data_IF_159880142195
#
_entry.id   IF_159880142195
#
_cell.length_a   1.000
_cell.length_b   1.000
_cell.length_c   1.000
_cell.angle_alpha   90.00
_cell.angle_beta   90.00
_cell.angle_gamma   90.00
#
_symmetry.space_group_name_H-M   'P 1'
#
loop_
_entity.id
_entity.type
_entity.pdbx_description
1 polymer ?
#
# COMPACT_ATOMS: atom_id res chain seq x y z
N UNK A 1 -68.90 68.30 47.28
CA UNK A 1 -68.53 67.27 48.28
C UNK A 1 -67.49 66.71 48.38
N UNK A 2 -66.53 67.39 48.77
CA UNK A 2 -65.14 66.81 49.31
C UNK A 2 -63.80 67.80 49.76
N UNK A 3 -63.67 67.56 50.35
CA UNK A 3 -62.85 68.82 51.52
C UNK A 3 -61.34 68.12 50.86
N UNK A 4 -60.52 69.36 50.01
CA UNK A 4 -59.08 69.00 50.16
C UNK A 4 -58.15 69.12 51.65
N UNK A 5 -57.60 68.75 52.20
CA UNK A 5 -56.81 68.86 52.83
C UNK A 5 -55.64 69.00 52.76
N UNK A 6 -55.49 70.15 52.81
CA UNK A 6 -53.68 71.14 52.23
C UNK A 6 -52.45 70.02 53.84
N UNK A 7 -51.72 69.45 53.56
CA UNK A 7 -50.82 68.91 54.45
C UNK A 7 -49.59 70.19 54.47
N UNK A 8 -49.47 70.72 55.41
CA UNK A 8 -48.15 71.85 56.00
C UNK A 8 -46.56 71.24 56.02
N UNK A 9 -45.90 71.87 54.99
CA UNK A 9 -44.15 71.58 54.69
C UNK A 9 -44.24 72.33 56.13
N UNK A 10 -43.30 71.14 56.92
CA UNK A 10 -42.86 70.91 57.97
C UNK A 10 -41.37 71.80 58.09
N UNK A 11 -41.06 73.02 58.78
CA UNK A 11 -39.85 73.63 58.46
C UNK A 11 -38.55 72.81 58.72
N UNK A 12 -37.68 72.45 58.23
CA UNK A 12 -36.25 71.88 58.62
C UNK A 12 -35.28 72.43 59.40
N UNK A 13 -35.42 72.02 60.30
CA UNK A 13 -34.84 72.09 61.56
C UNK A 13 -33.03 72.49 61.33
N UNK A 14 -32.28 73.16 61.55
CA UNK A 14 -31.26 74.07 61.67
C UNK A 14 -30.58 73.36 61.87
N UNK A 15 -30.98 71.98 62.80
CA UNK A 15 -29.60 71.03 63.13
C UNK A 15 -29.81 69.62 61.75
N UNK A 16 -30.17 69.96 61.53
CA UNK A 16 -30.43 68.48 60.05
C UNK A 16 -28.97 69.32 58.90
N UNK A 17 -29.17 70.99 59.08
CA UNK A 17 -28.68 71.25 57.92
C UNK A 17 -27.01 71.17 58.39
N UNK A 18 -26.66 71.30 59.88
CA UNK A 18 -25.03 70.54 60.41
C UNK A 18 -24.63 69.35 60.20
N UNK A 19 -25.87 68.30 60.42
CA UNK A 19 -25.44 66.74 60.33
C UNK A 19 -24.98 66.68 58.97
N UNK A 20 -25.94 67.16 57.54
CA UNK A 20 -25.71 66.84 56.56
C UNK A 20 -24.38 67.59 56.12
N UNK A 21 -23.54 68.70 56.54
CA UNK A 21 -22.60 69.28 56.16
C UNK A 21 -21.56 68.65 56.24
N UNK A 22 -21.52 67.97 58.37
CA UNK A 22 -20.83 67.34 58.73
C UNK A 22 -20.72 65.77 58.44
N UNK A 23 -21.36 65.18 57.61
CA UNK A 23 -21.25 63.95 56.70
C UNK A 23 -20.80 64.10 55.35
N UNK A 24 -20.83 65.86 54.71
CA UNK A 24 -20.30 65.92 53.45
C UNK A 24 -18.65 66.31 53.74
N UNK A 25 -17.99 66.62 54.61
CA UNK A 25 -17.17 66.69 55.19
C UNK A 25 -16.01 65.46 55.29
N UNK A 26 -16.80 64.36 56.00
CA UNK A 26 -16.40 62.90 56.31
C UNK A 26 -16.04 62.37 55.05
N UNK A 27 -17.28 62.52 54.55
CA UNK A 27 -17.25 61.57 52.54
C UNK A 27 -15.69 62.40 51.82
N UNK A 28 -15.83 64.06 51.74
CA UNK A 28 -14.70 64.40 51.31
C UNK A 28 -13.00 63.79 52.02
N UNK A 29 -13.00 63.96 52.97
CA UNK A 29 -11.50 63.38 54.11
C UNK A 29 -11.02 61.66 52.95
N UNK A 30 -12.47 60.64 52.85
CA UNK A 30 -12.32 59.58 53.14
C UNK A 30 -11.58 59.18 51.19
N UNK A 31 -12.10 60.45 50.45
CA UNK A 31 -11.81 59.87 48.90
C UNK A 31 -10.47 60.49 49.07
N UNK A 32 -9.86 61.94 49.55
CA UNK A 32 -8.32 61.68 49.46
C UNK A 32 -7.18 60.28 50.20
N UNK A 33 -8.23 59.94 51.11
CA UNK A 33 -7.16 58.84 51.52
C UNK A 33 -6.95 57.68 51.15
N UNK A 34 -8.30 57.56 50.06
CA UNK A 34 -7.72 56.23 49.12
C UNK A 34 -6.88 56.12 47.80
N UNK A 35 -6.14 57.44 47.65
CA UNK A 35 -5.31 57.75 46.65
C UNK A 35 -3.74 57.76 47.01
N UNK A 36 -3.15 57.08 47.74
CA UNK A 36 -2.22 57.66 48.38
C UNK A 36 -1.11 56.17 48.91
N UNK A 37 -2.13 55.15 48.55
CA UNK A 37 -1.66 53.55 48.65
C UNK A 37 -1.39 52.48 47.74
N UNK A 38 -0.99 53.40 46.65
CA UNK A 38 -0.45 52.39 45.64
C UNK A 38 0.95 51.35 46.49
N UNK A 39 0.91 50.69 46.94
CA UNK A 39 1.56 49.79 46.79
C UNK A 39 2.34 49.48 45.99
N UNK A 40 4.00 49.44 45.62
CA UNK A 40 4.21 49.36 44.43
C UNK A 40 3.76 48.20 43.53
N UNK A 41 3.52 48.30 42.34
CA UNK A 41 2.91 46.86 41.70
C UNK A 41 4.15 45.89 41.59
N UNK A 42 5.07 46.14 42.27
CA UNK A 42 6.36 45.47 42.21
C UNK A 42 6.64 44.02 42.82
N UNK A 43 5.48 43.46 43.33
CA UNK A 43 5.20 42.19 44.07
C UNK A 43 4.48 41.14 43.31
N UNK A 44 3.48 42.04 42.39
CA UNK A 44 2.80 41.30 41.23
C UNK A 44 3.66 41.08 40.40
N UNK A 45 4.57 41.84 39.72
CA UNK A 45 5.58 41.30 38.96
C UNK A 45 6.32 40.39 39.08
N UNK A 46 6.98 39.88 40.47
CA UNK A 46 7.59 39.14 41.26
C UNK A 46 7.13 37.96 41.31
N UNK A 47 5.83 37.99 41.58
CA UNK A 47 4.91 36.59 41.87
C UNK A 47 4.61 35.93 39.98
N UNK A 48 4.14 36.96 38.76
CA UNK A 48 4.26 36.38 37.77
C UNK A 48 5.41 35.85 37.39
N UNK A 49 6.56 36.87 37.29
CA UNK A 49 8.18 36.43 36.85
C UNK A 49 8.15 35.22 37.59
N UNK A 50 7.58 34.58 39.36
CA UNK A 50 8.27 33.44 39.40
C UNK A 50 7.82 32.26 39.27
N UNK A 51 6.44 32.36 38.75
CA UNK A 51 4.85 31.24 38.59
C UNK A 51 6.24 31.29 36.68
N UNK A 52 6.05 32.36 36.09
CA UNK A 52 6.89 32.08 35.04
C UNK A 52 8.03 31.12 34.66
N UNK A 53 9.02 31.38 35.74
CA UNK A 53 10.10 31.07 35.68
C UNK A 53 10.08 29.21 36.43
N UNK A 54 9.56 29.03 36.90
CA UNK A 54 9.02 27.79 37.66
C UNK A 54 8.03 26.97 36.75
N UNK A 55 7.27 27.21 36.20
CA UNK A 55 6.73 26.54 34.64
C UNK A 55 7.83 26.40 33.81
N UNK A 56 8.81 27.19 33.37
CA UNK A 56 9.84 27.11 32.40
C UNK A 56 10.70 25.83 32.73
N UNK A 57 11.28 26.15 34.29
CA UNK A 57 12.11 24.81 35.11
C UNK A 57 11.87 23.49 35.16
N UNK A 58 10.52 23.57 34.93
CA UNK A 58 9.45 22.30 34.87
C UNK A 58 9.30 22.06 33.50
N UNK A 59 8.96 22.85 32.79
CA UNK A 59 8.85 22.52 31.66
C UNK A 59 10.21 21.89 31.45
N UNK A 60 11.38 22.67 31.05
CA UNK A 60 13.18 21.98 31.12
C UNK A 60 13.21 20.65 32.14
N UNK A 61 13.17 20.34 32.94
CA UNK A 61 13.49 18.81 33.74
C UNK A 61 12.34 18.16 32.85
N UNK A 62 11.02 17.93 32.41
CA UNK A 62 10.66 17.34 31.43
C UNK A 62 11.07 16.91 30.43
N UNK A 63 11.40 18.04 29.35
CA UNK A 63 12.24 17.69 28.78
C UNK A 63 13.38 17.19 28.69
N UNK A 64 13.91 17.20 29.82
CA UNK A 64 15.04 16.64 30.09
C UNK A 64 15.03 15.08 30.10
N UNK A 65 14.58 15.25 31.12
CA UNK A 65 13.81 13.60 30.95
C UNK A 65 13.67 12.71 29.99
N UNK A 66 12.33 13.42 29.28
CA UNK A 66 12.20 12.65 27.83
C UNK A 66 13.32 12.72 27.07
N UNK A 67 14.36 13.34 26.47
CA UNK A 67 15.51 13.66 25.93
C UNK A 67 16.00 12.38 26.58
N UNK A 68 16.25 12.11 27.59
CA UNK A 68 17.33 11.12 28.32
C UNK A 68 16.75 9.59 28.59
N UNK A 69 15.32 9.96 28.05
CA UNK A 69 14.49 8.30 28.35
C UNK A 69 14.95 8.03 26.95
N UNK A 70 14.57 8.86 25.70
CA UNK A 70 15.03 8.45 24.85
C UNK A 70 15.97 8.16 24.23
N UNK A 71 17.07 8.96 24.66
CA UNK A 71 18.68 8.23 24.11
C UNK A 71 19.20 7.00 25.54
N UNK A 72 18.21 6.47 26.31
CA UNK A 72 18.22 5.44 26.68
C UNK A 72 17.52 4.07 26.41
N UNK A 73 16.55 4.46 25.41
CA UNK A 73 16.27 3.43 24.77
C UNK A 73 17.03 3.43 23.34
N UNK A 74 17.49 4.08 23.06
CA UNK A 74 17.77 3.78 21.68
C UNK A 74 19.84 3.60 22.00
N UNK A 75 19.80 3.60 23.10
CA UNK A 75 21.20 3.36 23.36
C UNK A 75 21.45 1.54 24.06
N UNK A 76 20.21 1.39 24.58
CA UNK A 76 20.56 0.47 25.64
C UNK A 76 20.82 -0.94 25.06
N UNK A 77 21.69 -1.57 25.53
CA UNK A 77 21.73 -3.23 25.15
C UNK A 77 20.65 -4.09 25.18
N UNK A 78 19.77 -3.38 26.23
CA UNK A 78 18.18 -4.14 26.21
C UNK A 78 17.31 -4.56 25.25
N UNK A 79 17.69 -3.12 24.11
CA UNK A 79 16.76 -3.71 23.07
C UNK A 79 17.71 -4.05 21.72
N UNK A 80 18.87 -4.36 21.39
CA UNK A 80 19.27 -4.88 20.79
C UNK A 80 18.75 -6.42 20.02
N UNK A 81 18.36 -6.45 18.79
CA UNK A 81 18.07 -7.33 18.24
C UNK A 81 18.97 -8.62 18.18
N UNK A 82 18.76 -9.88 18.69
CA UNK A 82 19.00 -10.87 19.28
C UNK A 82 18.19 -12.18 18.38
N UNK A 83 16.94 -12.40 18.28
CA UNK A 83 16.50 -13.10 17.45
C UNK A 83 15.62 -12.20 16.75
N UNK A 84 15.89 -12.89 15.45
CA UNK A 84 15.09 -12.18 14.38
C UNK A 84 13.78 -13.84 13.75
N UNK A 85 12.62 -13.88 13.98
CA UNK A 85 11.67 -14.69 13.30
C UNK A 85 11.18 -14.63 11.96
N UNK A 86 11.04 -15.51 10.76
CA UNK A 86 10.29 -15.75 9.83
C UNK A 86 9.21 -16.34 9.86
N UNK A 87 8.47 -15.78 8.71
CA UNK A 87 6.92 -16.28 8.84
C UNK A 87 6.66 -16.30 7.27
N UNK A 88 6.06 -17.04 6.86
CA UNK A 88 5.09 -16.96 5.58
C UNK A 88 6.33 -17.07 3.89
N UNK A 89 7.27 -17.37 4.39
CA UNK A 89 8.82 -17.42 3.69
C UNK A 89 8.86 -19.28 3.23
N UNK A 90 8.50 -19.66 2.14
CA UNK A 90 8.41 -21.33 1.82
C UNK A 90 9.53 -21.24 0.62
N UNK A 91 10.15 -20.39 -0.53
CA UNK A 91 10.42 -20.20 -1.52
C UNK A 91 11.66 -19.64 -1.20
N UNK A 92 11.57 -18.32 -0.43
CA UNK A 92 12.79 -17.63 -0.16
C UNK A 92 12.92 -18.06 1.08
N UNK A 93 14.64 -18.32 1.14
CA UNK A 93 15.32 -18.78 2.22
C UNK A 93 15.03 -17.64 3.42
N UNK A 94 15.27 -17.67 4.45
CA UNK A 94 16.17 -16.50 5.28
C UNK A 94 17.14 -16.02 5.33
N UNK A 95 18.38 -16.48 4.65
CA UNK A 95 19.55 -15.55 4.48
C UNK A 95 19.29 -14.98 3.69
N UNK A 96 18.25 -15.29 2.10
CA UNK A 96 17.77 -14.27 1.46
C UNK A 96 17.03 -12.99 1.96
N UNK A 97 16.77 -13.03 2.54
CA UNK A 97 15.72 -12.63 3.38
C UNK A 97 16.58 -11.46 4.05
N UNK A 98 17.52 -11.90 4.91
CA UNK A 98 18.27 -11.37 5.41
C UNK A 98 19.59 -10.28 4.31
N UNK A 99 20.02 -10.72 3.38
CA UNK A 99 20.84 -9.92 2.18
C UNK A 99 19.40 -8.69 1.84
N UNK A 100 18.41 -8.75 2.17
CA UNK A 100 17.69 -7.75 1.09
C UNK A 100 17.43 -6.61 1.86
N UNK A 101 17.50 -7.18 3.57
CA UNK A 101 16.57 -5.98 4.15
C UNK A 101 18.28 -5.59 5.01
N UNK A 102 19.87 -6.12 5.25
CA UNK A 102 20.91 -6.01 5.88
C UNK A 102 20.94 -6.87 7.61
N UNK A 103 22.44 -6.29 7.56
CA UNK A 103 22.98 -6.93 8.84
C UNK A 103 21.50 -6.20 9.62
N UNK A 104 20.74 -6.74 10.83
CA UNK A 104 19.93 -6.61 11.59
C UNK A 104 20.42 -7.05 13.14
N UNK A 105 20.94 -7.74 12.96
CA UNK A 105 21.54 -8.28 14.32
C UNK A 105 22.28 -7.60 15.05
N UNK A 106 22.22 -7.20 16.53
CA UNK A 106 22.99 -6.02 17.04
C UNK A 106 22.78 -4.59 17.13
N UNK A 107 21.69 -4.41 15.95
CA UNK A 107 21.16 -3.18 16.18
C UNK A 107 20.06 -2.95 17.20
N UNK A 108 19.71 -1.71 17.23
CA UNK A 108 18.54 -1.14 18.54
C UNK A 108 17.40 -1.23 18.15
N UNK A 109 16.55 -1.91 18.36
CA UNK A 109 14.81 -2.35 18.08
C UNK A 109 14.45 -0.91 18.00
N UNK A 110 14.55 -0.07 18.75
CA UNK A 110 14.22 1.65 18.51
C UNK A 110 14.58 2.26 17.45
N UNK A 111 15.51 2.25 17.05
CA UNK A 111 16.55 2.71 15.76
C UNK A 111 16.56 2.45 14.43
N UNK A 112 16.08 1.19 14.41
CA UNK A 112 15.82 0.78 13.02
C UNK A 112 14.62 1.33 12.20
N UNK A 113 14.71 1.59 10.92
CA UNK A 113 13.65 2.04 10.30
C UNK A 113 12.40 0.91 9.64
N UNK A 114 11.58 0.50 10.25
CA UNK A 114 11.20 -0.80 9.57
C UNK A 114 10.05 -0.19 8.45
N UNK A 115 9.93 1.00 8.36
CA UNK A 115 9.64 1.25 7.00
C UNK A 115 10.46 1.02 5.70
N UNK A 116 11.31 1.33 5.70
CA UNK A 116 12.55 1.56 4.88
C UNK A 116 12.80 -0.01 4.35
N UNK A 117 12.69 -1.01 6.09
CA UNK A 117 13.08 -2.51 5.79
C UNK A 117 12.02 -3.14 4.73
N UNK A 118 10.35 -2.44 5.01
CA UNK A 118 9.28 -3.20 4.34
C UNK A 118 9.92 -2.58 2.81
N UNK A 119 9.97 -1.23 2.99
CA UNK A 119 10.14 -0.98 1.24
C UNK A 119 11.11 -1.90 0.46
N UNK A 120 12.70 -2.13 1.00
CA UNK A 120 13.43 -2.39 0.93
C UNK A 120 12.97 -4.37 0.16
N UNK A 121 12.24 -4.72 1.13
CA UNK A 121 11.33 -6.42 0.79
C UNK A 121 10.45 -6.23 -0.17
N UNK A 122 9.93 -4.92 -0.37
CA UNK A 122 8.41 -5.01 -1.68
C UNK A 122 9.08 -4.71 -2.65
N UNK A 123 10.41 -4.34 -2.72
CA UNK A 123 11.39 -4.47 -4.12
C UNK A 123 12.01 -5.75 -4.57
N UNK A 124 11.75 -6.84 -3.94
CA UNK A 124 11.92 -8.10 -3.93
C UNK A 124 11.21 -8.91 -5.16
N UNK A 125 11.04 -9.22 -6.30
CA UNK A 125 9.94 -9.67 -7.23
C UNK A 125 9.39 -10.63 -6.25
N UNK A 126 9.91 -11.77 -5.50
CA UNK A 126 8.94 -12.86 -4.78
C UNK A 126 8.46 -12.20 -4.02
N UNK A 127 8.10 -11.64 -3.30
CA UNK A 127 7.34 -10.40 -2.37
C UNK A 127 6.09 -9.79 -2.70
N UNK A 128 4.84 -10.61 -2.59
CA UNK A 128 4.17 -9.51 -3.08
C UNK A 128 3.58 -8.92 -1.74
N UNK A 129 3.80 -8.91 -0.82
CA UNK A 129 3.70 -8.06 0.71
C UNK A 129 4.86 -8.69 2.18
N UNK A 130 5.07 -7.58 2.45
CA UNK A 130 5.87 -7.65 3.56
C UNK A 130 5.04 -7.04 5.22
N UNK A 131 5.36 -7.87 6.10
CA UNK A 131 4.92 -6.55 7.60
C UNK A 131 6.30 -7.42 8.20
N UNK A 132 6.83 -5.94 8.95
CA UNK A 132 7.84 -6.21 10.11
C UNK A 132 7.32 -6.06 11.35
N UNK A 133 7.59 -6.43 12.65
CA UNK A 133 6.98 -5.99 13.81
C UNK A 133 8.14 -6.34 14.11
N UNK A 134 8.16 -5.59 16.22
CA UNK A 134 8.90 -5.30 16.76
C UNK A 134 8.10 -6.32 17.87
N UNK A 135 9.05 -7.13 18.46
CA UNK A 135 8.65 -8.37 19.61
C UNK A 135 9.44 -7.77 20.62
N UNK A 136 9.25 -6.91 21.66
CA UNK A 136 9.90 -6.78 22.70
C UNK A 136 10.44 -7.85 23.96
N UNK A 137 11.76 -7.79 24.26
CA UNK A 137 12.55 -6.20 24.34
C UNK A 137 13.46 -7.11 22.88
N UNK A 138 13.94 -8.19 22.41
CA UNK A 138 14.89 -8.31 21.52
C UNK A 138 14.78 -9.20 20.36
N UNK A 139 13.32 -8.87 20.00
CA UNK A 139 13.08 -9.78 19.02
C UNK A 139 12.49 -9.51 17.73
N UNK A 140 12.83 -9.35 16.41
CA UNK A 140 11.96 -8.66 15.72
C UNK A 140 11.33 -9.87 14.47
N UNK A 141 9.77 -9.64 14.43
CA UNK A 141 9.45 -10.92 13.25
C UNK A 141 9.24 -9.76 11.92
N UNK A 142 9.99 -10.70 10.49
CA UNK A 142 9.44 -10.66 9.44
C UNK A 142 8.79 -11.70 8.75
N UNK A 143 7.16 -10.80 8.38
CA UNK A 143 6.68 -11.76 8.11
C UNK A 143 6.31 -11.30 6.70
N UNK A 144 6.15 -12.66 5.39
CA UNK A 144 6.33 -12.42 4.54
C UNK A 144 4.81 -13.20 3.30
N UNK A 145 4.53 -12.71 2.64
CA UNK A 145 3.83 -13.16 1.30
C UNK A 145 3.92 -13.13 0.31
N UNK A 146 4.88 -14.68 -0.06
CA UNK A 146 5.11 -14.69 -1.57
C UNK A 146 4.05 -14.83 -2.84
N UNK A 147 4.67 -14.36 -4.08
CA UNK A 147 4.14 -14.21 -4.87
C UNK A 147 4.06 -15.49 -5.61
N UNK A 148 2.84 -16.14 -6.25
CA UNK A 148 3.03 -17.30 -6.58
C UNK A 148 2.60 -17.76 -8.21
N UNK A 149 3.70 -18.43 -8.57
CA UNK A 149 4.15 -18.59 -10.10
C UNK A 149 2.72 -18.60 -10.62
N UNK A 150 2.51 -18.08 -11.76
CA UNK A 150 1.71 -18.32 -13.00
C UNK A 150 1.51 -19.05 -14.36
N UNK A 151 2.54 -18.71 -14.83
CA UNK A 151 3.16 -18.68 -15.89
C UNK A 151 4.65 -18.58 -16.21
N UNK A 152 4.99 -19.17 -17.31
CA UNK A 152 6.46 -19.28 -18.06
C UNK A 152 6.56 -17.91 -18.68
N UNK A 153 7.25 -17.31 -19.00
CA UNK A 153 7.08 -15.96 -20.43
C UNK A 153 9.10 -16.12 -21.11
N UNK A 154 8.86 -16.30 -22.27
CA UNK A 154 9.77 -16.49 -22.92
C UNK A 154 10.52 -15.24 -22.91
N UNK A 155 11.38 -14.74 -22.95
CA UNK A 155 12.11 -13.32 -23.86
C UNK A 155 13.65 -13.66 -24.27
N UNK A 156 14.65 -13.31 -23.50
CA UNK A 156 16.21 -14.13 -23.41
C UNK A 156 16.03 -15.48 -22.83
N UNK A 157 15.62 -15.62 -22.06
CA UNK A 157 15.42 -17.04 -21.29
C UNK A 157 13.80 -17.08 -20.67
N UNK A 158 13.81 -18.16 -19.87
CA UNK A 158 12.59 -18.34 -19.84
C UNK A 158 12.76 -18.00 -17.96
N UNK A 159 11.27 -17.38 -17.64
CA UNK A 159 10.92 -16.61 -16.53
C UNK A 159 9.42 -16.94 -15.86
N UNK A 160 9.83 -16.82 -14.64
CA UNK A 160 8.52 -17.04 -14.20
C UNK A 160 7.72 -15.69 -13.87
N UNK A 161 6.49 -15.92 -13.99
CA UNK A 161 5.61 -14.29 -14.26
C UNK A 161 4.03 -15.28 -12.92
N UNK A 162 3.94 -14.09 -12.15
CA UNK A 162 2.66 -14.20 -11.31
C UNK A 162 1.58 -13.74 -12.26
N UNK A 163 0.00 -13.87 -11.54
CA UNK A 163 -1.20 -13.53 -11.69
C UNK A 163 -1.02 -11.62 -12.32
N UNK A 164 -0.10 -11.36 -11.79
CA UNK A 164 -0.21 -9.96 -11.50
C UNK A 164 0.73 -9.10 -13.10
N UNK A 165 1.47 -9.87 -13.94
CA UNK A 165 2.42 -9.90 -14.53
C UNK A 165 3.96 -9.48 -14.01
N UNK A 166 4.28 -9.64 -12.85
CA UNK A 166 5.20 -9.63 -12.27
C UNK A 166 6.29 -10.64 -13.13
N UNK A 167 7.65 -10.47 -13.34
CA UNK A 167 8.67 -11.09 -13.43
C UNK A 167 9.08 -11.26 -12.27
N UNK A 168 9.21 -13.06 -11.94
CA UNK A 168 9.79 -13.53 -10.76
C UNK A 168 11.40 -13.72 -10.65
N UNK A 169 11.40 -14.64 -11.63
CA UNK A 169 13.13 -15.08 -11.51
C UNK A 169 13.25 -15.65 -12.69
N UNK A 170 14.50 -16.64 -13.02
CA UNK A 170 14.42 -17.71 -14.21
C UNK A 170 13.53 -18.91 -14.04
N UNK A 171 13.21 -19.42 -15.15
CA UNK A 171 12.41 -20.90 -14.48
C UNK A 171 13.57 -22.27 -13.96
N UNK A 172 12.27 -22.24 -12.66
CA UNK A 172 13.23 -23.82 -12.60
C UNK A 172 12.22 -24.65 -12.70
N UNK A 173 13.06 -26.28 -12.09
CA UNK A 173 12.13 -27.44 -12.89
C UNK A 173 10.79 -27.57 -12.47
N UNK A 174 10.23 -27.64 -11.23
CA UNK A 174 9.31 -27.89 -10.57
C UNK A 174 7.84 -26.86 -11.47
N UNK A 175 7.99 -25.88 -12.04
CA UNK A 175 7.53 -24.87 -12.62
C UNK A 175 6.91 -25.03 -14.16
N UNK A 176 7.98 -26.11 -14.66
CA UNK A 176 7.68 -26.62 -16.08
C UNK A 176 6.44 -26.85 -16.60
N UNK A 177 5.74 -27.19 -15.40
CA UNK A 177 3.82 -27.41 -15.82
C UNK A 177 3.34 -26.60 -16.01
N UNK A 178 3.54 -25.38 -15.90
CA UNK A 178 3.29 -23.82 -16.38
C UNK A 178 3.19 -23.51 -17.70
N UNK A 179 2.22 -23.25 -18.10
CA UNK A 179 1.51 -22.66 -19.30
C UNK A 179 2.88 -21.49 -19.70
N UNK A 180 3.13 -22.08 -21.36
CA UNK A 180 4.32 -20.93 -21.64
C UNK A 180 4.09 -20.22 -22.87
N UNK A 181 4.31 -18.77 -22.19
CA UNK A 181 4.20 -17.86 -23.32
C UNK A 181 5.12 -17.40 -24.18
N UNK A 182 5.33 -17.19 -25.30
CA UNK A 182 6.54 -17.01 -25.90
C UNK A 182 6.37 -15.54 -26.83
N UNK A 183 6.98 -14.74 -26.45
CA UNK A 183 7.05 -13.34 -26.90
C UNK A 183 7.89 -12.97 -27.90
N UNK A 184 7.70 -12.94 -29.56
CA UNK A 184 8.22 -13.13 -30.32
C UNK A 184 9.60 -11.38 -30.14
N UNK A 185 10.51 -11.73 -30.42
CA UNK A 185 11.39 -10.35 -30.56
C UNK A 185 11.28 -9.63 -31.85
N UNK A 186 10.31 -8.57 -31.77
CA UNK A 186 9.78 -7.72 -32.61
C UNK A 186 11.38 -6.46 -32.68
N UNK A 187 11.41 -6.01 -33.59
CA UNK A 187 12.54 -4.86 -32.92
C UNK A 187 11.87 -3.20 -32.46
N UNK A 188 10.63 -3.48 -32.16
CA UNK A 188 10.11 -2.49 -31.23
C UNK A 188 10.19 -3.02 -29.79
N UNK A 189 10.67 -2.57 -28.80
CA UNK A 189 11.47 -3.20 -27.48
C UNK A 189 10.64 -3.22 -26.31
N UNK A 190 9.44 -3.25 -26.65
CA UNK A 190 8.47 -4.06 -25.53
C UNK A 190 6.91 -4.63 -25.58
N UNK A 191 6.89 -5.42 -25.78
CA UNK A 191 6.10 -6.75 -26.13
C UNK A 191 5.98 -6.76 -23.95
N UNK A 192 4.40 -5.74 -24.05
CA UNK A 192 4.36 -5.15 -21.79
C UNK A 192 3.92 -6.76 -21.60
N UNK A 193 4.07 -6.97 -20.07
CA UNK A 193 4.02 -7.67 -19.70
C UNK A 193 2.16 -8.04 -19.30
N UNK A 194 1.54 -7.03 -19.80
CA UNK A 194 0.66 -6.87 -19.42
C UNK A 194 -0.18 -7.75 -20.87
N UNK A 195 0.14 -7.66 -22.07
CA UNK A 195 -0.39 -8.44 -22.78
C UNK A 195 -0.13 -9.76 -22.87
N UNK A 196 1.17 -10.33 -21.90
CA UNK A 196 1.32 -11.93 -21.66
C UNK A 196 0.04 -12.34 -20.63
N UNK A 197 -0.34 -10.88 -19.89
CA UNK A 197 -1.62 -11.42 -19.05
C UNK A 197 -2.52 -11.42 -19.07
N UNK A 198 -3.13 -11.00 -20.40
CA UNK A 198 -4.19 -10.65 -20.89
C UNK A 198 -4.16 -11.86 -22.22
N UNK A 199 -3.42 -12.71 -22.70
CA UNK A 199 -3.17 -14.12 -23.36
C UNK A 199 -3.55 -14.55 -22.45
N UNK A 200 -3.18 -14.55 -21.37
CA UNK A 200 -3.35 -15.92 -20.12
C UNK A 200 -4.06 -16.13 -19.70
N UNK A 201 -5.33 -14.94 -19.32
CA UNK A 201 -6.94 -14.83 -18.97
C UNK A 201 -7.62 -15.27 -20.11
N UNK A 202 -7.32 -15.07 -21.10
CA UNK A 202 -7.98 -15.82 -21.99
C UNK A 202 -7.72 -17.28 -22.17
N UNK A 203 -6.67 -17.55 -22.17
CA UNK A 203 -6.56 -18.97 -22.54
C UNK A 203 -7.37 -19.82 -21.51
N UNK A 204 -6.91 -18.97 -20.29
CA UNK A 204 -7.89 -19.84 -18.83
C UNK A 204 -9.28 -19.44 -18.83
N UNK A 205 -9.85 -18.32 -20.02
CA UNK A 205 -11.22 -18.65 -20.36
C UNK A 205 -11.88 -19.66 -21.22
N UNK A 206 -10.69 -19.93 -22.51
CA UNK A 206 -11.05 -21.06 -23.27
C UNK A 206 -11.00 -22.30 -22.12
N UNK A 207 -10.10 -22.63 -21.13
CA UNK A 207 -10.06 -23.93 -20.53
C UNK A 207 -10.56 -24.63 -19.81
N UNK A 208 -12.20 -23.26 -19.70
CA UNK A 208 -13.19 -23.18 -18.89
C UNK A 208 -14.19 -24.25 -19.69
N UNK A 209 -13.89 -24.36 -20.94
CA UNK A 209 -14.90 -25.11 -21.92
C UNK A 209 -14.80 -26.40 -21.75
N UNK A 210 -15.72 -27.00 -21.84
CA UNK A 210 -15.52 -28.79 -21.85
C UNK A 210 -14.82 -28.97 -23.04
N UNK A 211 -14.83 -28.47 -23.77
CA UNK A 211 -13.94 -29.16 -25.27
C UNK A 211 -12.40 -28.79 -25.06
N UNK A 212 -12.14 -28.29 -23.84
CA UNK A 212 -10.48 -27.90 -23.71
C UNK A 212 -10.38 -29.10 -22.68
N UNK A 213 -11.42 -29.54 -22.00
CA UNK A 213 -11.18 -30.82 -20.82
C UNK A 213 -10.08 -31.77 -20.99
N UNK A 214 -10.10 -32.01 -22.05
CA UNK A 214 -8.57 -33.30 -22.54
C UNK A 214 -7.68 -32.79 -22.75
N UNK A 215 -7.63 -31.65 -23.42
CA UNK A 215 -6.69 -30.89 -24.01
C UNK A 215 -6.72 -29.59 -24.10
N UNK A 216 -6.09 -28.92 -22.89
CA UNK A 216 -6.32 -27.35 -22.57
C UNK A 216 -5.22 -26.86 -23.45
N UNK A 217 -5.32 -25.93 -23.16
CA UNK A 217 -4.26 -24.56 -24.03
C UNK A 217 -3.49 -24.62 -22.30
N UNK A 218 -1.88 -24.57 -23.44
CA UNK A 218 -1.38 -24.61 -22.58
C UNK A 218 0.15 -23.75 -23.06
N UNK A 219 0.09 -23.15 -24.31
CA UNK A 219 1.24 -21.89 -24.38
C UNK A 219 0.55 -20.95 -25.91
N UNK A 220 0.73 -19.96 -25.58
CA UNK A 220 1.02 -18.75 -26.17
C UNK A 220 2.15 -18.42 -26.89
N UNK A 221 1.73 -17.29 -28.12
CA UNK A 221 2.46 -17.41 -28.92
C UNK A 221 2.57 -15.73 -29.59
N UNK A 222 2.74 -14.86 -28.73
CA UNK A 222 2.80 -13.67 -29.15
C UNK A 222 3.63 -13.01 -30.48
N UNK A 223 2.63 -13.23 -31.96
CA UNK A 223 3.50 -13.19 -33.14
C UNK A 223 3.79 -11.80 -33.01
N UNK A 224 3.00 -10.96 -33.16
CA UNK A 224 2.78 -9.20 -33.22
C UNK A 224 2.32 -8.87 -32.47
N UNK A 225 2.29 -6.96 -32.17
CA UNK A 225 1.49 -6.48 -31.66
C UNK A 225 0.00 -7.09 -31.40
N UNK A 226 -0.68 -7.22 -32.62
CA UNK A 226 -2.02 -7.45 -32.97
C UNK A 226 -2.40 -8.87 -32.82
N UNK A 227 -1.56 -10.02 -32.90
CA UNK A 227 -1.86 -11.33 -32.53
C UNK A 227 -0.73 -12.08 -32.09
N UNK A 228 -1.97 -12.87 -31.75
CA UNK A 228 -1.81 -13.89 -30.58
C UNK A 228 -2.28 -15.24 -31.25
N UNK A 229 -1.24 -16.32 -30.97
CA UNK A 229 -1.44 -17.81 -31.41
C UNK A 229 -1.40 -18.43 -30.05
N UNK A 230 -2.61 -19.04 -29.67
CA UNK A 230 -2.94 -20.26 -28.44
C UNK A 230 -2.34 -21.34 -29.31
N UNK A 231 -1.91 -22.16 -28.81
CA UNK A 231 -1.54 -23.71 -28.32
C UNK A 231 -1.96 -24.66 -27.32
N UNK A 232 -2.62 -25.77 -28.16
CA UNK A 232 -3.10 -26.89 -27.05
C UNK A 232 -1.62 -27.40 -26.43
N UNK A 233 -1.89 -28.59 -25.33
CA UNK A 233 -0.79 -29.17 -24.88
C UNK A 233 -0.20 -30.40 -25.17
N UNK A 234 -1.34 -31.03 -26.46
CA UNK A 234 -0.32 -31.82 -27.22
C UNK A 234 -0.30 -31.29 -28.41
N UNK A 235 -0.42 -29.57 -28.90
CA UNK A 235 -0.36 -29.41 -30.12
C UNK A 235 -0.98 -29.42 -31.45
N UNK A 236 -1.77 -30.33 -31.44
CA UNK A 236 -2.99 -30.22 -32.25
C UNK A 236 -3.48 -29.51 -33.25
N UNK A 237 -4.01 -28.59 -31.85
CA UNK A 237 -5.11 -27.45 -32.03
C UNK A 237 -3.96 -26.07 -31.92
N UNK A 238 -4.39 -25.43 -33.27
CA UNK A 238 -4.08 -24.04 -32.62
C UNK A 238 -4.75 -22.51 -32.97
N UNK A 239 -5.04 -21.77 -32.11
CA UNK A 239 -5.70 -20.95 -31.90
C UNK A 239 -5.39 -19.21 -32.42
N UNK A 240 -5.51 -19.17 -33.76
CA UNK A 240 -5.33 -17.52 -33.49
C UNK A 240 -6.39 -16.59 -33.63
N UNK A 241 -5.74 -15.28 -32.97
CA UNK A 241 -6.98 -14.30 -32.26
C UNK A 241 -6.01 -13.15 -32.70
N UNK A 242 -7.29 -11.65 -32.50
CA UNK A 242 -6.69 -10.50 -32.59
C UNK A 242 -6.18 -10.07 -30.99
N UNK A 243 -5.23 -9.51 -30.72
CA UNK A 243 -4.81 -9.18 -29.07
C UNK A 243 -5.71 -7.56 -29.23
N UNK A 244 -6.18 -7.10 -29.88
CA UNK A 244 -6.74 -5.94 -30.02
C UNK A 244 -8.17 -6.47 -29.57
N UNK A 245 -8.90 -7.18 -30.11
CA UNK A 245 -10.37 -7.94 -29.92
C UNK A 245 -10.27 -9.21 -29.56
N UNK A 246 -9.82 -9.56 -28.23
CA UNK A 246 -9.93 -11.33 -28.19
C UNK A 246 -11.57 -11.54 -27.87
N UNK A 247 -12.55 -10.48 -26.91
CA UNK A 247 -14.01 -10.59 -27.12
C UNK A 247 -14.61 -11.38 -28.79
N UNK A 248 -14.71 -11.06 -29.36
CA UNK A 248 -14.83 -11.12 -30.78
C UNK A 248 -14.30 -12.32 -31.44
N UNK A 249 -13.39 -12.76 -31.20
CA UNK A 249 -12.64 -13.94 -31.26
C UNK A 249 -13.29 -14.97 -30.71
N UNK A 250 -13.21 -14.99 -29.32
CA UNK A 250 -14.22 -15.72 -28.66
C UNK A 250 -15.51 -15.92 -28.83
N UNK A 251 -15.96 -14.79 -29.46
CA UNK A 251 -17.15 -15.35 -30.20
C UNK A 251 -17.16 -16.18 -30.72
N UNK A 252 -16.74 -16.04 -31.97
CA UNK A 252 -16.21 -16.54 -33.08
C UNK A 252 -15.91 -17.60 -33.18
N UNK A 253 -15.31 -18.46 -31.67
CA UNK A 253 -15.32 -19.46 -31.80
C UNK A 253 -16.06 -20.34 -31.39
N UNK A 254 -16.53 -20.12 -30.30
CA UNK A 254 -18.34 -20.45 -29.51
C UNK A 254 -19.86 -20.50 -30.53
N UNK A 255 -19.72 -19.73 -32.05
CA UNK A 255 -20.61 -19.79 -33.12
C UNK A 255 -20.15 -21.53 -33.66
N UNK A 256 -18.46 -21.67 -33.50
CA UNK A 256 -18.24 -22.71 -34.41
C UNK A 256 -17.54 -23.91 -33.49
N UNK A 257 -17.83 -23.77 -32.40
CA UNK A 257 -17.88 -25.12 -31.32
C UNK A 257 -18.50 -26.32 -31.47
N UNK A 258 -19.73 -26.37 -31.95
CA UNK A 258 -21.10 -27.39 -31.62
C UNK A 258 -20.55 -27.79 -33.25
N UNK A 259 -19.63 -27.13 -34.45
CA UNK A 259 -19.61 -27.68 -35.45
C UNK A 259 -18.18 -28.75 -35.93
N UNK A 260 -17.16 -28.08 -34.67
CA UNK A 260 -15.68 -28.90 -33.80
C UNK A 260 -15.80 -29.97 -33.75
N UNK A 261 -15.81 -31.09 -34.87
CA UNK A 261 -15.64 -32.62 -34.24
C UNK A 261 -14.27 -32.38 -33.52
N UNK A 262 -14.69 -33.02 -32.29
CA UNK A 262 -12.96 -33.52 -31.42
C UNK A 262 -12.38 -34.53 -32.03
N UNK A 263 -12.71 -35.51 -32.52
CA UNK A 263 -11.83 -36.49 -33.21
C UNK A 263 -11.15 -36.25 -34.10
N UNK A 264 -11.66 -34.69 -35.10
CA UNK A 264 -11.04 -34.21 -36.58
C UNK A 264 -10.16 -33.13 -35.92
N UNK A 265 -10.04 -32.84 -34.80
CA UNK A 265 -8.96 -32.14 -34.62
C UNK A 265 -7.47 -31.71 -35.01
N UNK A 266 -7.10 -33.15 -35.39
CA UNK A 266 -5.33 -32.91 -35.34
C UNK A 266 -5.11 -32.63 -36.55
N UNK A 267 -3.88 -31.36 -36.41
CA UNK A 267 -3.19 -31.07 -36.91
C UNK A 267 -4.62 -29.35 -37.54
N UNK A 268 -5.25 -28.69 -36.84
CA UNK A 268 -5.76 -27.82 -37.56
C UNK A 268 -5.43 -26.36 -36.96
N UNK A 269 -5.34 -25.55 -37.52
CA UNK A 269 -5.14 -23.85 -37.15
C UNK A 269 -6.44 -23.31 -37.26
N UNK A 270 -7.30 -22.66 -36.79
CA UNK A 270 -8.45 -21.75 -36.47
C UNK A 270 -8.10 -20.78 -36.67
N UNK A 271 -7.69 -19.71 -37.10
CA UNK A 271 -7.92 -17.90 -37.05
C UNK A 271 -8.92 -17.43 -36.77
N UNK A 272 -9.27 -17.08 -36.05
CA UNK A 272 -10.59 -15.91 -35.57
C UNK A 272 -9.88 -14.01 -35.68
N UNK A 273 -8.96 -14.19 -35.97
CA UNK A 273 -8.56 -12.48 -36.28
C UNK A 273 -9.16 -11.92 -36.95
N UNK A 274 -10.55 -12.52 -37.88
CA UNK A 274 -10.84 -11.04 -38.44
C UNK A 274 -12.51 -11.54 -38.29
N UNK A 275 -12.68 -10.04 -38.44
CA UNK A 275 -14.28 -10.02 -37.67
C UNK A 275 -15.34 -10.57 -38.73
N UNK A 276 -16.14 -11.11 -38.06
CA UNK A 276 -17.57 -12.37 -38.31
C UNK A 276 -17.10 -12.81 -39.39
N UNK A 277 -15.63 -13.65 -39.47
CA UNK A 277 -15.30 -14.99 -39.78
C UNK A 277 -14.09 -15.63 -39.35
N UNK A 278 -14.62 -16.96 -39.66
CA UNK A 278 -13.04 -17.74 -39.28
C UNK A 278 -12.76 -18.59 -40.15
N UNK A 279 -11.61 -19.01 -40.04
CA UNK A 279 -10.37 -19.75 -41.23
C UNK A 279 -10.24 -20.85 -41.12
N UNK A 280 -10.59 -21.73 -41.11
CA UNK A 280 -10.05 -23.48 -40.52
C UNK A 280 -8.94 -23.87 -41.77
N UNK A 281 -7.59 -24.18 -40.91
CA UNK A 281 -6.20 -24.52 -41.83
C UNK A 281 -5.97 -25.99 -41.70
N UNK A 282 -6.29 -26.71 -42.45
CA UNK A 282 -5.60 -28.26 -42.02
C UNK A 282 -4.03 -28.31 -42.45
N UNK A 283 -3.50 -29.18 -41.88
CA UNK A 283 -2.13 -29.55 -42.29
C UNK A 283 -1.12 -28.36 -42.35
N UNK A 284 -1.01 -27.68 -40.99
CA UNK A 284 -0.26 -26.92 -40.80
C UNK A 284 1.00 -27.19 -40.08
N UNK A 285 2.27 -26.76 -40.45
CA UNK A 285 3.64 -26.84 -39.35
C UNK A 285 3.18 -26.60 -37.95
N UNK A 286 3.72 -27.31 -37.14
CA UNK A 286 2.97 -26.96 -35.63
C UNK A 286 4.49 -26.00 -34.75
N UNK A 287 4.09 -25.26 -34.32
CA UNK A 287 4.91 -24.40 -33.72
C UNK A 287 6.44 -24.97 -32.73
N UNK A 288 6.31 -26.42 -32.81
CA UNK A 288 7.19 -27.80 -32.22
C UNK A 288 8.64 -26.85 -32.39
N UNK A 289 8.70 -26.36 -34.07
CA UNK A 289 10.01 -26.14 -34.78
C UNK A 289 10.94 -24.96 -34.06
N UNK A 290 10.18 -23.74 -33.44
CA UNK A 290 10.48 -23.00 -32.89
C UNK A 290 11.55 -22.94 -32.07
N UNK A 291 10.99 -23.57 -30.80
CA UNK A 291 11.13 -24.21 -29.70
C UNK A 291 12.62 -24.79 -29.79
N UNK A 292 12.60 -25.64 -30.64
CA UNK A 292 13.86 -26.40 -31.05
C UNK A 292 15.17 -25.88 -31.29
N UNK A 293 14.94 -24.76 -31.99
CA UNK A 293 15.95 -24.11 -32.55
C UNK A 293 17.30 -23.28 -31.90
N UNK A 294 16.95 -23.10 -30.37
CA UNK A 294 17.34 -22.46 -29.29
C UNK A 294 18.01 -22.72 -28.36
N UNK A 295 18.32 -24.37 -28.51
CA UNK A 295 19.30 -24.46 -27.95
C UNK A 295 20.46 -24.47 -27.85
#
# INVERSE_FOLDING_TARGET
MSFALARQKGSVTRWDDFRSQRNKRKKRGSILSKNLSSKPKFGIWVRILAELTSKLFLAGVVGYLLFSGYNFLLSSPRFQIQNISFKGNQVLSNPEVLEWVGSLKGQNLFAINLAELNQRLSEHPWVKSSSLQRKFPKSLVIEITERVPYARVMKDQVYLMDNFGVILSPEKPEYRHLPLIIMEKNKEKKLSNEKALYSLKTMRYFNKLSFFKNNPLDGAVMKTHSRVLFVTRNRDLQIQMSMNDLNEGFKNFMIILDSLDEKNLETKMIDLSFKDQVIIRENFKPVSTLVSKKN
#
